data_IF_716638971605
#
_entry.id   IF_716638971605
#
_cell.length_a   1.000
_cell.length_b   1.000
_cell.length_c   1.000
_cell.angle_alpha   90.00
_cell.angle_beta   90.00
_cell.angle_gamma   90.00
#
_symmetry.space_group_name_H-M   'P 1'
#
loop_
_entity.id
_entity.type
_entity.pdbx_description
1 polymer ?
#
# COMPACT_ATOMS: atom_id res chain seq x y z
N UNK A 1 -2.71 14.15 11.09
CA UNK A 1 -2.23 12.65 11.81
C UNK A 1 -1.96 12.11 10.17
N UNK A 2 -1.08 12.32 9.58
CA UNK A 2 -0.38 11.92 8.12
C UNK A 2 -0.59 10.14 8.67
N UNK A 3 -1.74 9.65 8.23
CA UNK A 3 -1.36 8.27 8.36
C UNK A 3 -0.52 7.69 7.43
N UNK A 4 0.74 6.83 7.82
CA UNK A 4 2.08 6.54 7.01
C UNK A 4 0.96 4.76 6.68
N UNK A 5 1.41 4.47 5.13
CA UNK A 5 0.48 3.48 4.66
C UNK A 5 2.05 2.86 4.54
N UNK A 6 2.29 1.47 5.13
CA UNK A 6 4.13 0.67 5.21
C UNK A 6 3.86 -0.29 4.34
N UNK A 7 4.91 -0.52 3.81
CA UNK A 7 5.20 -1.58 2.63
C UNK A 7 4.49 -3.34 3.24
N UNK A 8 4.75 -2.89 4.50
CA UNK A 8 4.44 -4.72 5.42
C UNK A 8 2.54 -4.46 5.42
N UNK A 9 2.07 -3.44 5.70
CA UNK A 9 0.38 -3.54 5.35
C UNK A 9 -0.15 -3.56 4.17
N UNK A 10 0.72 -3.26 2.76
CA UNK A 10 0.49 -3.60 1.88
C UNK A 10 0.69 -5.16 1.31
N UNK A 11 1.70 -5.88 1.86
CA UNK A 11 2.28 -7.07 1.86
C UNK A 11 1.27 -8.00 2.76
N UNK A 12 0.79 -7.63 3.68
CA UNK A 12 -0.34 -8.01 4.75
C UNK A 12 -1.87 -7.94 3.67
N UNK A 13 -1.91 -6.80 2.87
CA UNK A 13 -3.00 -6.76 2.35
C UNK A 13 -3.51 -7.73 0.77
N UNK A 14 -2.38 -7.45 0.15
CA UNK A 14 -1.99 -8.32 -1.24
C UNK A 14 -2.10 -9.73 -1.04
N UNK A 15 -1.68 -10.61 0.20
CA UNK A 15 -1.61 -11.99 0.65
C UNK A 15 -3.20 -12.46 1.21
N UNK A 16 -3.43 -11.34 1.94
CA UNK A 16 -5.12 -11.50 2.26
C UNK A 16 -6.13 -11.78 1.29
N UNK A 17 -5.84 -10.67 0.67
CA UNK A 17 -6.67 -10.64 -1.17
C UNK A 17 -6.61 -11.68 -2.04
N UNK A 18 -5.39 -12.34 -1.44
CA UNK A 18 -4.65 -13.12 -2.89
C UNK A 18 -4.83 -12.32 -3.97
N UNK A 19 -3.86 -10.84 -4.16
CA UNK A 19 -4.25 -10.36 -5.03
C UNK A 19 -2.93 -9.54 -5.41
N UNK A 20 -2.84 -8.53 -6.23
CA UNK A 20 -1.95 -7.68 -6.71
C UNK A 20 -2.09 -6.01 -6.46
N UNK A 21 -1.20 -5.65 -6.18
CA UNK A 21 -1.51 -3.86 -5.44
C UNK A 21 -0.36 -3.57 -6.18
N UNK A 22 -1.15 -2.83 -7.45
CA UNK A 22 -0.06 -1.47 -7.96
C UNK A 22 0.09 -0.34 -6.90
N UNK A 23 0.72 0.65 -6.74
CA UNK A 23 0.85 1.89 -6.28
C UNK A 23 1.73 2.68 -7.17
N UNK A 24 1.53 3.75 -7.59
CA UNK A 24 1.86 5.11 -8.13
C UNK A 24 2.32 5.97 -7.45
N UNK A 25 3.97 6.45 -7.80
CA UNK A 25 4.12 7.44 -6.92
C UNK A 25 4.29 8.76 -7.33
N UNK A 26 4.01 9.97 -6.87
CA UNK A 26 3.84 11.24 -7.65
C UNK A 26 5.10 11.93 -8.59
N UNK A 27 6.54 10.77 -8.40
CA UNK A 27 7.85 10.65 -8.64
C UNK A 27 8.14 9.93 -10.07
N UNK A 28 6.59 9.49 -10.56
CA UNK A 28 6.81 8.64 -11.42
C UNK A 28 7.07 7.09 -11.12
N UNK A 29 7.66 6.91 -9.82
CA UNK A 29 7.25 5.38 -9.95
C UNK A 29 6.40 4.65 -9.77
N UNK A 30 6.45 3.23 -10.11
CA UNK A 30 5.48 2.45 -9.88
C UNK A 30 5.87 0.93 -9.24
N UNK A 31 5.07 0.68 -8.22
CA UNK A 31 5.31 -0.97 -7.36
C UNK A 31 4.64 -1.22 -7.82
N UNK A 32 4.58 -2.55 -7.93
CA UNK A 32 3.40 -3.28 -7.92
C UNK A 32 3.93 -4.46 -6.92
N UNK A 33 3.16 -5.05 -6.12
CA UNK A 33 3.41 -6.40 -4.78
C UNK A 33 2.11 -7.28 -5.34
N UNK A 34 2.84 -8.06 -5.36
CA UNK A 34 1.94 -9.59 -5.85
C UNK A 34 1.28 -10.09 -4.71
N UNK A 35 0.32 -10.87 -4.70
CA UNK A 35 -0.22 -11.75 -3.76
C UNK A 35 0.76 -12.27 -2.80
N UNK A 36 1.87 -12.55 -3.17
CA UNK A 36 3.07 -13.32 -2.61
C UNK A 36 3.60 -12.44 -1.28
N UNK A 37 3.50 -11.19 -1.52
CA UNK A 37 3.78 -10.17 -0.88
C UNK A 37 5.35 -9.90 -1.82
N UNK A 38 5.40 -10.27 -2.62
CA UNK A 38 7.07 -9.68 -2.98
C UNK A 38 6.17 -8.39 -4.15
N UNK A 39 7.27 -7.27 -3.32
CA UNK A 39 7.52 -6.23 -4.41
C UNK A 39 7.83 -5.98 -5.79
N UNK A 40 7.94 -5.95 -6.90
CA UNK A 40 8.10 -5.76 -7.75
C UNK A 40 8.19 -4.02 -8.21
N UNK A 41 9.22 -3.55 -8.89
CA UNK A 41 9.62 -2.23 -9.47
C UNK A 41 10.23 -2.66 -10.34
N UNK A 42 8.68 -2.23 -11.81
CA UNK A 42 9.33 -1.89 -12.87
C UNK A 42 10.28 -0.91 -13.38
N UNK A 43 11.44 -0.85 -13.98
CA UNK A 43 12.39 -0.29 -14.36
C UNK A 43 13.52 -0.12 -13.11
N UNK A 44 13.73 -1.19 -12.15
CA UNK A 44 14.67 -1.17 -11.41
C UNK A 44 15.65 -2.16 -11.71
N UNK A 45 16.86 -1.62 -12.65
CA UNK A 45 18.14 -2.29 -13.16
C UNK A 45 18.96 -2.86 -11.52
N UNK A 46 18.60 -2.35 -10.55
CA UNK A 46 19.67 -2.91 -9.57
C UNK A 46 18.93 -2.04 -7.70
N UNK A 47 19.70 -2.33 -7.17
CA UNK A 47 18.78 -2.35 -5.45
C UNK A 47 18.92 -0.68 -5.35
N UNK A 48 17.53 -0.55 -4.91
CA UNK A 48 17.06 0.78 -4.93
C UNK A 48 18.30 1.56 -4.00
N UNK A 49 18.63 2.79 -4.48
CA UNK A 49 19.36 3.51 -3.54
C UNK A 49 18.58 4.60 -2.63
N UNK A 50 17.16 4.20 -2.61
CA UNK A 50 16.32 5.14 -2.25
C UNK A 50 15.36 3.86 -1.23
N UNK A 51 14.65 4.85 -0.16
CA UNK A 51 13.63 4.30 0.41
C UNK A 51 12.28 3.64 -0.05
N UNK A 52 12.06 2.66 0.74
CA UNK A 52 10.69 2.44 -0.38
C UNK A 52 9.14 2.83 0.62
N UNK A 53 9.43 3.38 1.71
CA UNK A 53 8.36 4.22 2.43
C UNK A 53 8.35 5.30 1.99
N UNK A 54 9.52 5.88 1.83
CA UNK A 54 9.67 7.26 1.67
C UNK A 54 8.75 7.65 0.20
N UNK A 55 9.27 6.47 -0.98
CA UNK A 55 7.97 6.38 -2.62
C UNK A 55 6.54 5.99 -1.70
N UNK A 56 6.62 5.13 -0.95
CA UNK A 56 5.24 5.05 -0.76
C UNK A 56 4.30 6.03 -0.04
N UNK A 57 5.12 6.47 0.80
CA UNK A 57 4.85 7.99 1.16
C UNK A 57 4.40 9.20 0.10
N UNK A 58 4.89 9.22 -0.83
CA UNK A 58 4.29 9.64 -2.26
C UNK A 58 3.81 9.64 -2.96
N UNK A 59 2.70 7.54 -2.62
CA UNK A 59 1.96 7.34 -3.54
C UNK A 59 0.75 7.87 -3.99
N UNK A 60 0.05 8.39 -4.71
CA UNK A 60 -0.99 9.02 -4.68
C UNK A 60 -2.28 8.02 -5.06
N UNK A 61 -1.96 6.93 -6.28
CA UNK A 61 -2.83 5.61 -6.56
C UNK A 61 -2.51 4.38 -6.42
N UNK A 62 -3.49 3.78 -5.84
CA UNK A 62 -3.63 2.34 -5.77
C UNK A 62 -4.41 1.70 -6.25
N UNK A 63 -4.16 0.47 -7.06
CA UNK A 63 -4.85 -0.96 -7.64
C UNK A 63 -4.62 -1.68 -7.64
N UNK A 64 -5.87 -1.70 -6.46
CA UNK A 64 -5.44 -3.19 -6.16
C UNK A 64 -6.55 -3.96 -7.10
N UNK A 65 -5.57 -5.21 -7.64
CA UNK A 65 -5.97 -6.43 -8.43
C UNK A 65 -6.67 -7.67 -7.64
N UNK A 66 -7.78 -7.95 -6.75
CA UNK A 66 -8.16 -9.31 -6.48
C UNK A 66 -8.22 -10.65 -7.21
N UNK A 67 -8.48 -11.95 -6.12
CA UNK A 67 -8.26 -12.87 -7.06
C UNK A 67 -9.61 -13.08 -8.20
N UNK A 68 -10.35 -12.23 -8.00
CA UNK A 68 -11.33 -12.21 -8.31
C UNK A 68 -11.45 -11.35 -9.97
N UNK A 69 -10.14 -10.90 -10.47
CA UNK A 69 -9.55 -10.29 -11.41
C UNK A 69 -10.05 -8.46 -11.61
N UNK A 70 -11.15 -8.09 -10.46
CA UNK A 70 -11.54 -7.15 -10.65
C UNK A 70 -10.39 -6.10 -10.55
N UNK A 71 -9.97 -5.22 -10.98
CA UNK A 71 -9.22 -4.09 -10.54
C UNK A 71 -9.83 -3.03 -9.69
N UNK A 72 -9.46 -2.82 -8.68
CA UNK A 72 -10.34 -1.16 -7.70
C UNK A 72 -9.10 -0.39 -7.45
N UNK A 73 -9.47 0.55 -8.67
CA UNK A 73 -7.92 2.05 -7.92
C UNK A 73 -8.93 3.03 -7.12
N UNK A 74 -8.57 2.94 -6.02
CA UNK A 74 -8.21 3.79 -4.63
C UNK A 74 -7.20 5.17 -4.38
N UNK A 75 -7.56 6.16 -4.22
CA UNK A 75 -6.54 7.29 -3.74
C UNK A 75 -5.99 7.06 -2.43
N UNK A 76 -4.60 7.34 -2.37
CA UNK A 76 -4.07 7.53 -0.93
C UNK A 76 -5.21 7.21 0.33
N UNK A 77 -6.06 8.73 0.01
CA UNK A 77 -6.85 7.94 1.62
C UNK A 77 -7.71 6.93 1.74
N UNK A 78 -8.10 6.75 0.69
CA UNK A 78 -9.18 5.19 0.65
C UNK A 78 -8.74 4.70 0.87
N UNK A 79 -7.13 3.85 0.48
CA UNK A 79 -6.49 2.71 0.67
C UNK A 79 -5.63 2.98 2.18
N UNK A 80 -5.73 4.23 2.51
CA UNK A 80 -5.51 4.02 4.28
C UNK A 80 -7.03 4.05 5.03
N UNK A 81 -7.98 4.13 4.88
CA UNK A 81 -9.21 4.11 5.01
C UNK A 81 -9.73 2.64 5.11
N UNK A 82 -9.01 2.07 3.87
CA UNK A 82 -9.42 0.26 3.81
C UNK A 82 -8.29 -0.15 4.86
N UNK A 83 -7.21 0.17 5.18
CA UNK A 83 -6.27 -0.79 6.10
C UNK A 83 -6.83 -0.06 7.29
N UNK A 84 -7.05 0.93 7.41
CA UNK A 84 -7.53 1.19 9.18
C UNK A 84 -8.70 0.46 9.25
N UNK A 85 -9.29 0.11 8.48
CA UNK A 85 -11.03 -0.59 8.69
C UNK A 85 -10.42 -2.59 8.78
N UNK A 86 -9.40 -2.67 8.11
CA UNK A 86 -9.14 -4.02 7.83
C UNK A 86 -7.78 -4.70 8.68
N UNK A 87 -7.31 -3.67 9.84
CA UNK A 87 -6.35 -3.86 10.89
C UNK A 87 -7.24 -4.61 12.09
N UNK A 88 -6.86 -5.69 12.11
CA UNK A 88 -7.35 -6.39 13.25
C UNK A 88 -6.82 -5.72 14.41
N UNK A 89 -7.57 -4.57 15.34
CA UNK A 89 -7.00 -3.94 16.04
C UNK A 89 -5.78 -3.95 16.65
N UNK A 90 -5.31 -2.94 15.95
CA UNK A 90 -3.55 -2.24 16.15
C UNK A 90 -4.12 -0.93 16.74
N UNK A 91 -4.57 -0.11 17.85
CA UNK A 91 -4.80 1.16 18.04
C UNK A 91 -6.20 1.61 17.68
N UNK A 92 -7.19 1.73 18.83
CA UNK A 92 -7.16 2.39 20.31
C UNK A 92 -5.88 3.12 20.32
N UNK A 93 -5.93 4.33 19.58
CA UNK A 93 -5.47 5.10 20.62
C UNK A 93 -7.11 5.98 20.87
N UNK A 94 -6.88 6.06 22.08
CA UNK A 94 -7.62 7.19 22.88
C UNK A 94 -7.96 8.46 22.33
N UNK A 95 -9.49 8.95 21.88
CA UNK A 95 -9.48 10.23 21.79
C UNK A 95 -8.81 10.73 23.11
N UNK A 96 -7.64 11.83 22.87
CA UNK A 96 -7.70 12.75 23.58
C UNK A 96 -8.69 13.76 24.07
N UNK A 97 -9.28 13.74 25.04
CA UNK A 97 -10.27 14.79 25.35
C UNK A 97 -9.49 15.52 26.49
N UNK A 98 -8.81 16.26 25.80
CA UNK A 98 -9.02 17.36 26.89
C UNK A 98 -8.72 18.87 26.22
#
# INVERSE_FOLDING_TARGET
MSAEIKVNDLRLLAIQTRGEITFRARDGRVGVMSEKGILHIPGLNGPPSYNLDDVLARAEEFTLTGADKKARTLARAEMVALLAARAPARAAAPKEEE
#
